data_IF_783253892880
#
_entry.id   IF_783253892880
#
_cell.length_a   1.000
_cell.length_b   1.000
_cell.length_c   1.000
_cell.angle_alpha   90.00
_cell.angle_beta   90.00
_cell.angle_gamma   90.00
#
_symmetry.space_group_name_H-M   'P 1'
#
loop_
_entity.id
_entity.type
_entity.pdbx_description
1 polymer ?
#
# COMPACT_ATOMS: atom_id res chain seq x y z
N UNK A 1 35.69 36.30 2.80
CA UNK A 1 35.55 35.48 3.62
C UNK A 1 34.68 34.90 3.74
N UNK A 2 34.27 33.88 3.34
CA UNK A 2 32.83 32.97 2.90
C UNK A 2 32.73 32.03 4.14
N UNK A 3 32.08 32.06 4.76
CA UNK A 3 31.73 30.93 6.08
C UNK A 3 30.69 30.10 5.55
N UNK A 4 31.17 28.64 5.06
CA UNK A 4 30.54 27.71 4.48
C UNK A 4 29.78 26.85 5.50
N UNK A 5 28.60 27.11 6.01
CA UNK A 5 27.14 26.75 6.88
C UNK A 5 26.82 25.43 6.22
N UNK A 6 27.41 24.44 6.15
CA UNK A 6 27.14 23.01 5.99
C UNK A 6 25.99 22.73 6.69
N UNK A 7 24.65 22.39 6.19
CA UNK A 7 23.56 22.01 6.70
C UNK A 7 22.24 21.80 6.11
N UNK A 8 21.96 23.07 4.93
CA UNK A 8 20.73 22.88 4.66
C UNK A 8 20.64 21.54 3.57
N UNK A 9 21.68 20.56 3.05
CA UNK A 9 21.24 19.69 1.66
C UNK A 9 20.43 18.71 2.57
N UNK A 10 20.42 18.45 4.02
CA UNK A 10 20.34 16.99 5.15
C UNK A 10 18.76 17.05 5.17
N UNK A 11 18.04 18.43 5.20
CA UNK A 11 16.90 18.48 5.93
C UNK A 11 15.59 18.32 4.55
N UNK A 12 16.00 18.39 3.38
CA UNK A 12 15.16 18.21 2.47
C UNK A 12 14.82 16.50 2.27
N UNK A 13 15.68 15.84 2.43
CA UNK A 13 15.34 14.56 2.43
C UNK A 13 15.16 13.59 3.51
N UNK A 14 14.86 14.20 4.37
CA UNK A 14 14.00 14.00 5.59
C UNK A 14 12.45 14.26 5.58
N UNK A 15 11.52 14.66 4.58
CA UNK A 15 10.21 14.59 4.68
C UNK A 15 9.71 12.98 4.32
N UNK A 16 10.16 11.98 4.19
CA UNK A 16 9.98 10.78 3.99
C UNK A 16 10.68 9.33 4.33
N UNK A 17 11.87 9.99 5.40
CA UNK A 17 12.03 8.85 6.49
C UNK A 17 11.86 8.53 7.50
N UNK A 18 10.57 7.40 8.35
CA UNK A 18 10.54 7.43 9.99
C UNK A 18 11.65 8.45 10.63
N UNK A 19 10.81 9.65 11.12
CA UNK A 19 11.59 10.21 12.31
C UNK A 19 11.48 9.26 13.63
N UNK A 20 12.60 9.17 14.13
CA UNK A 20 12.32 8.54 15.41
C UNK A 20 11.15 9.51 16.01
N UNK A 21 10.39 9.06 16.75
CA UNK A 21 9.15 9.08 17.31
C UNK A 21 9.10 10.79 18.52
N UNK A 22 8.62 11.60 17.59
CA UNK A 22 8.56 12.80 18.39
C UNK A 22 8.26 12.83 19.66
N UNK A 23 8.93 13.25 20.48
CA UNK A 23 8.13 13.47 21.75
C UNK A 23 6.97 13.87 21.88
N UNK A 24 6.21 12.83 22.82
CA UNK A 24 4.42 12.92 22.68
C UNK A 24 4.48 14.39 22.61
N UNK A 25 3.41 15.07 21.82
CA UNK A 25 3.25 17.01 21.54
C UNK A 25 1.98 16.01 22.83
N UNK A 26 2.29 17.23 23.91
CA UNK A 26 1.08 17.01 24.97
C UNK A 26 -0.50 17.26 24.23
N UNK A 27 -1.50 16.94 24.12
CA UNK A 27 -2.65 16.94 23.69
C UNK A 27 -2.84 18.76 23.94
N UNK A 28 -3.28 19.07 22.93
CA UNK A 28 -3.48 21.20 23.29
C UNK A 28 -4.56 21.37 24.36
N UNK A 29 -4.23 21.90 25.38
CA UNK A 29 -4.69 22.49 26.30
C UNK A 29 -6.44 23.34 26.11
N UNK A 30 -7.33 21.99 26.40
CA UNK A 30 -8.71 22.57 26.29
C UNK A 30 -9.48 24.43 26.04
N UNK A 31 -7.92 24.89 26.39
CA UNK A 31 -8.77 26.57 26.82
C UNK A 31 -7.38 27.56 25.93
N UNK A 32 -6.77 26.83 24.57
CA UNK A 32 -5.50 27.05 24.06
C UNK A 32 -6.63 28.43 23.04
N UNK A 33 -6.68 28.99 22.60
CA UNK A 33 -6.69 30.30 21.08
C UNK A 33 -6.58 29.69 20.13
N UNK A 34 -6.26 28.36 20.02
CA UNK A 34 -5.90 27.40 18.96
C UNK A 34 -5.11 28.07 18.00
N UNK A 35 -5.15 27.76 17.10
CA UNK A 35 -4.53 28.46 15.44
C UNK A 35 -5.26 29.98 15.28
N UNK A 36 -4.49 31.23 15.75
CA UNK A 36 -5.34 32.61 15.75
C UNK A 36 -4.36 32.97 13.88
N UNK A 37 -5.94 32.82 12.99
CA UNK A 37 -5.77 32.72 11.94
C UNK A 37 -5.73 34.62 11.01
N UNK A 38 -4.79 35.05 10.01
CA UNK A 38 -5.13 36.47 10.14
C UNK A 38 -5.26 35.87 8.27
N UNK A 39 -5.99 37.28 8.34
CA UNK A 39 -6.45 37.27 6.52
C UNK A 39 -5.21 38.02 6.21
N UNK A 40 -4.97 37.44 4.63
CA UNK A 40 -3.80 38.08 4.09
C UNK A 40 -4.01 38.35 2.51
N UNK A 41 -5.13 37.66 2.31
CA UNK A 41 -5.73 37.73 0.82
C UNK A 41 -5.51 39.15 0.00
N UNK A 42 -6.12 40.31 0.92
CA UNK A 42 -5.74 41.87 0.44
C UNK A 42 -4.50 42.07 0.28
N UNK A 43 -3.30 42.09 0.97
CA UNK A 43 -1.71 41.67 1.29
C UNK A 43 -1.14 41.40 -0.27
N UNK A 44 -1.63 40.35 -0.34
CA UNK A 44 -0.83 39.33 -1.45
C UNK A 44 -1.31 39.68 -2.43
N UNK A 45 -2.73 40.16 -2.91
CA UNK A 45 -3.38 40.35 -4.37
C UNK A 45 -2.65 41.46 -4.34
N UNK A 46 -2.62 42.93 -3.52
CA UNK A 46 -1.69 44.46 -3.86
C UNK A 46 -0.20 43.99 -3.91
N UNK A 47 0.23 43.08 -3.75
CA UNK A 47 1.56 42.85 -3.89
C UNK A 47 1.86 42.50 -5.72
N UNK A 48 0.75 41.51 -5.76
CA UNK A 48 1.01 40.93 -7.25
C UNK A 48 0.26 42.18 -8.07
N UNK A 49 -0.71 42.43 -7.78
CA UNK A 49 -1.43 42.76 -8.79
C UNK A 49 -1.69 44.33 -9.45
N UNK A 50 -0.70 45.38 -8.53
CA UNK A 50 -0.32 46.70 -8.77
C UNK A 50 0.47 47.10 -10.47
N UNK A 51 0.68 45.98 -11.51
CA UNK A 51 0.73 46.28 -12.59
C UNK A 51 -0.46 46.46 -13.60
N UNK A 52 -1.72 46.16 -12.89
CA UNK A 52 -3.12 46.25 -14.03
C UNK A 52 -3.44 47.30 -14.30
N UNK A 53 -3.09 48.38 -13.37
CA UNK A 53 -4.21 49.78 -14.26
C UNK A 53 -3.31 51.08 -14.24
N UNK A 54 -1.98 50.49 -15.28
CA UNK A 54 -1.03 51.59 -15.76
C UNK A 54 -0.69 51.34 -17.53
N UNK A 55 -1.87 51.09 -18.07
CA UNK A 55 -1.30 51.63 -19.26
C UNK A 55 -2.08 52.75 -19.75
N UNK A 56 -0.80 53.96 -19.31
CA UNK A 56 -1.37 55.39 -18.99
C UNK A 56 -0.09 56.17 -18.84
N UNK A 57 0.55 57.04 -20.17
CA UNK A 57 1.74 57.57 -20.08
C UNK A 57 1.86 58.03 -18.50
N UNK A 58 3.36 58.25 -18.48
CA UNK A 58 4.13 59.30 -17.13
C UNK A 58 3.55 59.17 -15.79
N UNK A 59 4.74 58.25 -14.94
CA UNK A 59 4.87 58.44 -13.33
C UNK A 59 5.68 57.99 -13.11
N UNK A 60 6.20 59.32 -12.19
CA UNK A 60 7.73 59.33 -11.09
C UNK A 60 7.65 58.30 -9.99
N UNK A 61 8.41 57.53 -10.03
CA UNK A 61 8.62 56.44 -8.58
C UNK A 61 9.36 57.42 -7.80
N UNK A 62 7.91 57.09 -7.00
CA UNK A 62 8.59 57.64 -5.46
C UNK A 62 8.36 56.37 -4.28
N UNK A 63 10.45 56.07 -4.18
CA UNK A 63 10.70 55.35 -3.48
C UNK A 63 10.66 55.91 -2.40
N UNK A 64 9.73 55.19 -1.42
CA UNK A 64 9.57 55.50 -0.16
C UNK A 64 8.75 54.19 1.02
N UNK A 65 9.53 53.61 1.77
CA UNK A 65 8.91 52.72 2.79
C UNK A 65 7.88 51.67 2.62
N UNK A 66 7.53 50.87 1.92
CA UNK A 66 7.34 49.40 2.14
C UNK A 66 7.49 48.75 0.78
N UNK A 67 8.32 48.02 1.25
CA UNK A 67 9.07 46.78 -0.16
C UNK A 67 8.32 46.56 -1.38
N UNK A 68 6.78 46.57 -1.87
CA UNK A 68 6.40 46.15 -2.68
C UNK A 68 6.98 45.75 -4.51
N UNK A 69 8.01 45.24 -4.37
CA UNK A 69 8.26 44.34 -5.30
C UNK A 69 6.48 44.13 -6.73
N UNK A 70 6.70 44.83 -7.52
CA UNK A 70 6.10 44.74 -8.68
C UNK A 70 6.26 43.61 -9.35
N UNK A 71 5.51 42.33 -9.78
CA UNK A 71 5.67 41.79 -10.69
C UNK A 71 5.58 41.36 -11.77
N UNK A 72 6.94 41.56 -12.73
CA UNK A 72 6.15 41.94 -13.95
C UNK A 72 6.40 39.76 -14.53
N UNK A 73 5.52 39.83 -15.83
CA UNK A 73 5.19 38.73 -16.60
C UNK A 73 6.46 38.13 -16.72
N UNK A 74 6.52 36.64 -16.10
CA UNK A 74 7.56 36.00 -16.32
C UNK A 74 8.70 36.05 -15.22
N UNK A 75 8.09 36.39 -13.92
CA UNK A 75 8.77 36.87 -12.64
C UNK A 75 8.15 35.70 -12.10
N UNK A 76 8.98 34.94 -10.78
CA UNK A 76 8.52 33.76 -9.84
C UNK A 76 9.26 34.49 -8.70
N UNK A 77 8.31 34.58 -7.83
CA UNK A 77 8.87 34.29 -6.20
C UNK A 77 9.02 33.24 -5.62
N UNK A 78 10.49 32.73 -5.62
CA UNK A 78 10.74 31.89 -4.74
C UNK A 78 12.08 31.63 -3.71
N UNK A 79 11.99 30.91 -2.88
CA UNK A 79 13.16 30.21 -2.02
C UNK A 79 14.55 30.53 -3.29
N UNK A 80 15.95 30.83 -2.88
CA UNK A 80 16.69 31.09 -3.53
C UNK A 80 17.52 29.52 -4.08
N UNK A 81 17.26 28.15 -2.70
CA UNK A 81 17.50 27.37 -2.93
C UNK A 81 16.28 26.21 -3.61
N UNK A 82 15.18 26.58 -3.79
CA UNK A 82 14.48 26.03 -4.34
C UNK A 82 14.29 26.17 -6.19
N UNK A 83 14.31 24.96 -6.80
CA UNK A 83 14.16 25.05 -8.22
C UNK A 83 13.50 25.02 -9.04
N UNK A 84 12.86 25.03 -10.41
CA UNK A 84 11.74 25.19 -10.90
C UNK A 84 11.63 23.63 -11.32
N UNK A 85 12.58 22.92 -11.33
CA UNK A 85 12.78 21.63 -11.77
C UNK A 85 11.85 20.52 -10.74
N UNK A 86 12.07 21.00 -9.37
CA UNK A 86 10.94 20.88 -8.26
C UNK A 86 9.58 20.89 -7.89
N UNK A 87 9.56 21.79 -8.84
CA UNK A 87 8.39 22.16 -9.25
C UNK A 87 7.00 21.38 -9.75
N UNK A 88 8.04 20.29 -11.02
CA UNK A 88 7.19 19.71 -12.14
C UNK A 88 6.56 18.55 -11.41
N UNK A 89 6.84 18.69 -9.84
CA UNK A 89 6.17 17.49 -9.73
C UNK A 89 5.07 17.72 -8.28
N UNK A 90 4.84 18.95 -8.49
CA UNK A 90 3.66 19.75 -7.48
C UNK A 90 1.83 18.85 -8.53
N UNK A 91 1.37 18.85 -7.42
CA UNK A 91 -0.38 18.27 -7.88
C UNK A 91 -1.17 19.99 -7.85
N UNK A 92 -1.52 20.30 -8.61
CA UNK A 92 -2.52 21.17 -8.80
C UNK A 92 -3.66 20.62 -8.16
N UNK A 93 -4.54 21.74 -7.14
CA UNK A 93 -5.73 21.47 -6.44
C UNK A 93 -6.63 21.83 -7.77
N UNK A 94 -8.00 21.24 -7.55
CA UNK A 94 -9.22 21.47 -8.49
C UNK A 94 -8.82 21.10 -9.81
N UNK A 95 -7.82 20.64 -9.86
CA UNK A 95 -7.41 19.45 -11.83
C UNK A 95 -7.85 18.27 -11.68
N UNK A 96 -8.81 18.09 -12.14
CA UNK A 96 -9.51 16.44 -11.98
C UNK A 96 -8.38 14.99 -12.19
N UNK A 97 -7.64 15.71 -12.89
CA UNK A 97 -6.68 15.03 -12.93
C UNK A 97 -5.06 14.95 -11.95
N UNK A 98 -4.83 15.71 -11.43
CA UNK A 98 -4.13 15.89 -10.48
C UNK A 98 -4.60 15.90 -9.14
N UNK A 99 -5.59 16.15 -8.50
CA UNK A 99 -6.08 16.11 -7.45
C UNK A 99 -7.06 15.20 -7.13
N UNK A 100 -6.92 14.20 -5.98
CA UNK A 100 -7.40 12.97 -6.28
C UNK A 100 -9.00 13.49 -5.37
N UNK A 101 -8.94 14.89 -4.48
CA UNK A 101 -10.19 15.62 -3.87
C UNK A 101 -10.94 16.61 -4.99
N UNK A 102 -10.92 16.59 -6.23
CA UNK A 102 -11.61 17.26 -7.27
C UNK A 102 -12.72 16.22 -7.43
N UNK A 103 -13.61 16.60 -6.90
CA UNK A 103 -15.42 15.85 -7.39
C UNK A 103 -15.62 16.39 -8.83
N UNK A 104 -16.22 15.85 -9.48
CA UNK A 104 -16.70 16.47 -10.77
C UNK A 104 -18.45 16.67 -10.27
N UNK A 105 -19.06 17.61 -11.19
CA UNK A 105 -20.21 17.81 -10.73
C UNK A 105 -21.34 16.70 -10.76
N UNK A 106 -21.99 16.52 -10.06
CA UNK A 106 -22.57 15.15 -10.17
C UNK A 106 -22.20 14.35 -9.57
N UNK A 107 -20.64 13.84 -8.99
CA UNK A 107 -20.57 12.99 -8.29
C UNK A 107 -19.89 12.80 -6.58
N UNK A 108 -20.70 11.60 -5.76
CA UNK A 108 -20.55 11.71 -4.91
C UNK A 108 -18.87 11.93 -4.04
N UNK A 109 -18.14 12.48 -3.30
CA UNK A 109 -17.06 12.72 -2.55
C UNK A 109 -16.99 11.28 -1.97
N UNK A 110 -18.17 10.57 -1.18
CA UNK A 110 -18.17 9.33 -0.11
C UNK A 110 -17.52 8.23 -0.75
N UNK A 111 -17.48 6.86 -0.39
CA UNK A 111 -17.96 5.62 -1.14
C UNK A 111 -19.16 5.58 -0.19
N UNK A 112 -20.57 5.16 -1.11
CA UNK A 112 -21.78 4.82 -0.30
C UNK A 112 -21.82 3.16 -1.23
N UNK A 113 -21.07 2.40 -0.22
CA UNK A 113 -21.18 1.00 0.62
C UNK A 113 -21.07 1.21 2.22
N UNK A 114 -22.43 0.02 1.79
CA UNK A 114 -22.23 -0.42 3.20
C UNK A 114 -21.83 -1.92 3.80
N UNK A 115 -20.61 -1.46 4.62
CA UNK A 115 -20.15 -2.84 4.75
C UNK A 115 -20.70 -3.78 5.61
N UNK A 116 -21.53 -3.26 6.62
CA UNK A 116 -22.89 -4.19 7.30
C UNK A 116 -23.96 -4.97 6.39
N UNK A 117 -23.79 -4.81 5.42
CA UNK A 117 -24.93 -5.27 4.26
C UNK A 117 -24.47 -6.85 4.15
N UNK A 118 -25.79 -7.64 4.52
CA UNK A 118 -25.20 -8.94 4.89
C UNK A 118 -24.96 -9.41 3.44
N UNK A 119 -23.68 -10.14 3.25
CA UNK A 119 -23.32 -11.34 1.92
C UNK A 119 -23.56 -12.44 1.91
N UNK A 120 -23.75 -12.68 0.92
CA UNK A 120 -24.09 -14.11 0.12
C UNK A 120 -23.03 -14.92 -0.07
N UNK A 121 -22.72 -16.43 0.67
CA UNK A 121 -21.30 -16.84 0.98
C UNK A 121 -20.35 -17.02 -0.40
N UNK A 122 -20.98 -17.09 -1.82
CA UNK A 122 -20.96 -16.52 -3.22
C UNK A 122 -20.00 -15.92 -3.18
N UNK A 123 -20.66 -14.01 -2.70
CA UNK A 123 -20.42 -12.72 -2.73
C UNK A 123 -18.92 -13.07 -1.95
N UNK A 124 -18.80 -13.69 -0.70
CA UNK A 124 -17.60 -13.43 0.25
C UNK A 124 -16.43 -14.15 -1.03
N UNK A 125 -16.85 -15.48 -1.24
CA UNK A 125 -16.25 -15.96 -2.39
C UNK A 125 -15.47 -14.61 -3.39
N UNK A 126 -16.40 -14.08 -3.84
CA UNK A 126 -16.09 -13.51 -4.95
C UNK A 126 -15.03 -11.90 -4.87
N UNK A 127 -15.29 -11.87 -3.74
CA UNK A 127 -14.79 -10.57 -2.93
C UNK A 127 -13.12 -10.99 -2.81
N UNK A 128 -13.02 -12.46 -1.98
CA UNK A 128 -11.78 -13.10 -1.72
C UNK A 128 -11.39 -12.91 -2.96
N UNK A 129 -11.80 -13.97 -3.98
CA UNK A 129 -10.71 -13.73 -5.23
C UNK A 129 -10.41 -12.99 -6.04
N UNK A 130 -11.36 -11.42 -5.98
CA UNK A 130 -10.55 -10.07 -6.19
C UNK A 130 -9.72 -9.73 -5.42
N UNK A 131 -9.60 -10.26 -4.53
CA UNK A 131 -8.46 -9.59 -3.47
C UNK A 131 -7.39 -10.81 -3.55
N UNK A 132 -7.26 -11.65 -4.03
CA UNK A 132 -6.25 -12.33 -4.82
C UNK A 132 -5.96 -11.50 -5.93
N UNK A 133 -6.88 -11.31 -6.78
CA UNK A 133 -6.00 -10.71 -8.12
C UNK A 133 -5.42 -8.76 -7.69
N UNK A 134 -5.97 -8.23 -6.70
CA UNK A 134 -5.19 -6.89 -6.22
C UNK A 134 -4.13 -7.64 -5.71
N UNK A 135 -4.17 -8.25 -4.56
CA UNK A 135 -2.73 -9.06 -3.66
C UNK A 135 -1.92 -9.49 -4.76
N UNK A 136 -2.03 -9.72 -5.84
CA UNK A 136 -1.15 -10.34 -7.22
C UNK A 136 -0.45 -9.38 -7.99
N UNK A 137 -1.71 -8.34 -8.46
CA UNK A 137 -1.44 -7.22 -8.71
C UNK A 137 -0.09 -6.11 -7.95
N UNK A 138 -0.39 -5.79 -6.88
CA UNK A 138 0.79 -5.32 -5.84
C UNK A 138 2.03 -6.33 -5.87
N UNK A 139 2.28 -7.92 -6.15
CA UNK A 139 3.15 -8.43 -6.14
C UNK A 139 3.95 -7.81 -7.29
N UNK A 140 3.04 -7.93 -8.37
CA UNK A 140 3.98 -7.12 -9.47
C UNK A 140 4.09 -5.82 -9.95
N UNK A 141 4.34 -5.32 -8.92
CA UNK A 141 4.69 -3.81 -8.74
C UNK A 141 3.74 -2.54 -8.98
N UNK A 142 2.62 -2.83 -8.97
CA UNK A 142 1.69 -1.89 -8.97
C UNK A 142 1.17 -1.29 -7.42
N UNK A 143 0.99 0.15 -7.49
CA UNK A 143 0.42 0.53 -5.72
C UNK A 143 -0.46 0.20 -5.19
N UNK A 144 -0.36 -0.13 -3.63
CA UNK A 144 -1.62 -0.35 -3.04
C UNK A 144 -2.45 0.46 -3.30
N UNK A 145 -2.61 1.64 -3.19
CA UNK A 145 -3.56 2.79 -3.37
C UNK A 145 -4.27 2.12 -5.08
N UNK A 146 -4.01 0.76 -5.93
CA UNK A 146 -4.67 0.32 -7.08
C UNK A 146 -5.11 -0.85 -7.11
N UNK A 147 -4.99 -1.27 -5.68
CA UNK A 147 -5.05 -2.65 -5.66
C UNK A 147 -5.56 -2.97 -4.15
N UNK A 148 -4.90 -3.23 -2.99
CA UNK A 148 -5.23 -3.71 -2.09
C UNK A 148 -6.83 -2.89 -1.37
N UNK A 149 -5.63 -1.08 -1.41
CA UNK A 149 -6.53 -0.17 -1.12
C UNK A 149 -7.53 0.24 -1.59
N UNK A 150 -8.50 -0.26 -2.48
CA UNK A 150 -9.12 0.46 -3.01
C UNK A 150 -10.41 -0.76 -2.85
N UNK A 151 -10.05 -1.64 -1.79
CA UNK A 151 -11.46 -2.57 -1.20
C UNK A 151 -11.91 -1.81 0.07
N UNK A 152 -13.42 -1.41 0.21
CA UNK A 152 -14.19 -0.87 1.45
C UNK A 152 -13.64 -1.64 2.73
N UNK A 153 -13.96 -2.78 2.95
CA UNK A 153 -12.97 -3.82 3.51
C UNK A 153 -12.05 -3.57 3.80
N UNK A 154 -10.74 -3.51 3.33
CA UNK A 154 -9.56 -3.68 3.92
C UNK A 154 -9.54 -1.79 4.83
N UNK A 155 -10.00 -0.69 4.39
CA UNK A 155 -10.30 0.85 4.58
C UNK A 155 -10.77 0.68 6.08
N UNK A 156 -11.70 -0.04 5.84
CA UNK A 156 -12.79 -0.32 7.60
C UNK A 156 -11.93 -0.97 8.84
N UNK A 157 -10.96 -1.90 8.15
CA UNK A 157 -9.81 -2.61 8.75
C UNK A 157 -8.74 -1.71 9.49
N UNK A 158 -8.55 -0.89 8.11
CA UNK A 158 -7.31 0.09 8.71
C UNK A 158 -7.26 1.36 9.43
N UNK A 159 -8.87 1.73 9.02
CA UNK A 159 -8.90 3.27 9.33
C UNK A 159 -10.18 3.48 10.29
N UNK A 160 -10.48 3.56 11.75
CA UNK A 160 -8.96 4.69 12.35
C UNK A 160 -7.68 3.27 12.23
N UNK A 161 -6.57 3.00 12.72
CA UNK A 161 -6.27 2.77 12.76
C UNK A 161 -5.90 2.20 14.58
N UNK A 162 -6.21 0.28 13.93
CA UNK A 162 -6.24 -0.21 15.06
C UNK A 162 -5.34 -0.95 16.26
N UNK A 163 -5.87 -0.02 17.66
CA UNK A 163 -4.74 -0.23 18.73
C UNK A 163 -4.63 -2.19 19.24
N UNK A 164 -5.75 -2.82 18.97
CA UNK A 164 -5.83 -4.00 18.83
C UNK A 164 -6.14 -4.66 17.60
N UNK A 165 -6.21 -6.25 17.58
CA UNK A 165 -6.80 -7.35 16.72
C UNK A 165 -8.23 -7.22 16.79
N UNK A 166 -9.23 -7.26 18.01
CA UNK A 166 -10.52 -6.90 18.08
C UNK A 166 -10.72 -5.91 17.44
N UNK A 167 -10.02 -4.50 17.15
CA UNK A 167 -10.11 -3.18 16.82
C UNK A 167 -10.32 -3.16 15.59
N UNK A 168 -9.65 -3.96 14.95
CA UNK A 168 -9.32 -4.06 13.37
C UNK A 168 -11.04 -5.12 12.75
N UNK A 169 -12.04 -4.12 13.18
CA UNK A 169 -12.94 -4.79 12.48
C UNK A 169 -13.92 -3.57 11.30
N UNK A 170 -14.70 -4.16 10.62
CA UNK A 170 -15.35 -3.40 9.69
C UNK A 170 -16.36 -2.09 10.31
N UNK A 171 -16.61 -2.07 11.98
CA UNK A 171 -17.48 -1.20 11.92
C UNK A 171 -16.76 -1.16 13.76
N UNK A 172 -16.10 -0.36 14.43
CA UNK A 172 -15.86 -0.09 15.60
C UNK A 172 -17.18 0.13 16.31
N UNK A 173 -17.18 -0.44 17.80
CA UNK A 173 -17.81 -0.76 18.81
C UNK A 173 -19.34 -1.27 18.52
N UNK A 174 -19.37 -2.19 16.83
CA UNK A 174 -20.23 -2.92 16.49
C UNK A 174 -19.89 -4.35 16.81
N UNK A 175 -19.10 -4.90 17.62
CA UNK A 175 -18.73 -6.39 17.40
C UNK A 175 -19.63 -7.10 17.57
N UNK A 176 -20.77 -6.96 18.43
CA UNK A 176 -22.12 -7.89 18.64
C UNK A 176 -22.88 -7.87 17.36
N UNK A 177 -22.89 -7.26 16.20
CA UNK A 177 -23.59 -7.16 15.20
C UNK A 177 -22.60 -7.85 14.03
N UNK A 178 -21.28 -8.00 14.21
CA UNK A 178 -20.79 -8.51 13.52
C UNK A 178 -20.80 -10.14 13.34
N UNK A 179 -20.63 -10.85 14.99
CA UNK A 179 -21.17 -12.32 15.36
C UNK A 179 -22.08 -12.59 15.31
N UNK A 180 -23.38 -11.66 14.65
CA UNK A 180 -24.49 -12.20 14.20
C UNK A 180 -24.63 -12.55 12.71
N UNK A 181 -23.45 -12.33 11.81
CA UNK A 181 -23.50 -11.63 10.31
C UNK A 181 -22.06 -13.20 10.06
N UNK A 182 -22.05 -14.45 9.98
CA UNK A 182 -21.05 -15.50 9.31
C UNK A 182 -20.13 -15.04 8.92
N UNK A 183 -20.77 -14.67 7.77
CA UNK A 183 -19.88 -13.90 6.37
C UNK A 183 -18.96 -13.49 6.69
N UNK A 184 -19.20 -11.91 7.25
CA UNK A 184 -18.29 -10.54 7.54
C UNK A 184 -17.44 -11.07 8.73
N UNK A 185 -18.03 -12.45 9.31
CA UNK A 185 -16.73 -12.67 10.35
C UNK A 185 -15.85 -13.60 9.35
N UNK A 186 -16.20 -14.25 8.37
CA UNK A 186 -15.34 -15.22 7.42
C UNK A 186 -14.29 -14.05 6.81
N UNK A 187 -15.13 -13.39 5.97
CA UNK A 187 -14.20 -11.97 5.27
C UNK A 187 -13.46 -11.17 6.04
N UNK A 188 -13.97 -11.03 7.22
CA UNK A 188 -12.50 -10.41 7.86
C UNK A 188 -11.63 -11.25 8.25
N UNK A 189 -11.23 -12.27 8.85
CA UNK A 189 -10.36 -13.10 8.84
C UNK A 189 -9.76 -13.37 8.05
N UNK A 190 -10.09 -13.11 6.78
CA UNK A 190 -9.72 -13.27 5.24
C UNK A 190 -8.38 -12.82 5.31
N UNK A 191 -9.90 -11.41 5.73
CA UNK A 191 -8.86 -9.44 5.08
C UNK A 191 -7.61 -9.82 6.13
N UNK A 192 -7.49 -10.09 7.43
CA UNK A 192 -6.61 -9.66 8.65
C UNK A 192 -5.26 -10.97 8.02
N UNK A 193 -5.44 -11.88 7.37
CA UNK A 193 -4.44 -12.84 7.19
C UNK A 193 -3.80 -12.78 5.91
N UNK A 194 -4.63 -11.91 4.72
CA UNK A 194 -4.01 -11.06 3.43
C UNK A 194 -3.11 -9.92 3.66
N UNK A 195 -3.81 -9.55 4.68
CA UNK A 195 -2.70 -7.72 5.23
C UNK A 195 -1.91 -8.02 5.99
N UNK A 196 -1.67 -9.58 6.90
CA UNK A 196 -0.30 -9.59 7.53
C UNK A 196 0.33 -9.88 6.70
N UNK A 197 0.08 -11.08 5.50
CA UNK A 197 1.30 -11.86 4.93
C UNK A 197 1.85 -10.75 4.01
N UNK A 198 0.88 -9.87 3.97
CA UNK A 198 1.62 -8.52 2.98
C UNK A 198 2.57 -7.73 3.51
N UNK A 199 2.00 -7.28 4.66
CA UNK A 199 2.95 -6.75 5.82
C UNK A 199 4.05 -7.63 5.97
N UNK A 200 4.65 -8.74 6.21
CA UNK A 200 5.58 -9.35 5.99
C UNK A 200 6.14 -9.18 4.76
N UNK A 201 6.07 -8.80 3.80
CA UNK A 201 6.60 -9.21 2.33
C UNK A 201 6.79 -8.02 2.26
N UNK A 202 6.18 -6.88 2.60
CA UNK A 202 6.40 -5.45 2.44
C UNK A 202 8.11 -4.58 3.66
N UNK A 203 7.40 -5.73 4.68
CA UNK A 203 9.07 -5.30 5.82
C UNK A 203 9.71 -5.57 5.05
N UNK A 204 10.02 -7.27 4.68
CA UNK A 204 11.53 -8.09 3.87
C UNK A 204 11.99 -7.41 2.83
N UNK A 205 11.11 -6.65 1.86
CA UNK A 205 11.67 -5.94 0.57
C UNK A 205 12.09 -5.05 1.74
N UNK A 206 11.90 -4.08 2.71
CA UNK A 206 12.20 -2.53 2.74
C UNK A 206 13.49 -3.36 3.75
N UNK A 207 13.60 -4.40 4.43
CA UNK A 207 14.52 -4.84 5.14
C UNK A 207 15.89 -5.25 4.41
N UNK A 208 16.02 -5.90 3.35
CA UNK A 208 17.02 -6.22 2.46
C UNK A 208 17.91 -5.70 1.94
N UNK A 209 16.64 -4.09 1.75
CA UNK A 209 17.91 -3.19 1.45
C UNK A 209 18.22 -1.80 2.56
N UNK A 210 17.65 -2.44 3.56
CA UNK A 210 18.95 -1.75 4.61
C UNK A 210 20.39 -2.26 4.69
N UNK A 211 20.94 -3.36 4.14
CA UNK A 211 21.49 -3.95 4.11
C UNK A 211 22.50 -3.88 2.83
N UNK A 212 22.06 -3.70 1.76
CA UNK A 212 23.04 -3.30 0.75
C UNK A 212 23.76 -2.00 1.01
N UNK A 213 22.86 -0.60 1.59
CA UNK A 213 23.39 0.33 1.98
C UNK A 213 23.96 0.91 3.07
N UNK A 214 24.36 -0.53 3.72
CA UNK A 214 25.41 -0.07 4.79
C UNK A 214 26.30 -0.94 4.60
N UNK A 215 26.97 -1.43 3.25
CA UNK A 215 28.00 -1.48 3.27
C UNK A 215 29.56 -0.54 3.63
N UNK A 216 29.92 -0.67 4.78
CA UNK A 216 31.14 0.41 5.15
C UNK A 216 32.05 1.31 4.32
N UNK A 217 32.18 0.69 2.68
CA UNK A 217 33.37 1.51 1.59
C UNK A 217 32.34 1.79 0.52
N UNK A 218 32.02 2.97 0.73
CA UNK A 218 31.94 4.19 -0.26
C UNK A 218 31.27 5.05 -0.03
N UNK A 219 31.80 6.24 0.65
CA UNK A 219 31.47 7.41 0.84
C UNK A 219 30.88 8.19 -0.11
N UNK A 220 29.69 7.77 -0.90
CA UNK A 220 29.47 8.69 -2.09
C UNK A 220 27.73 8.83 -1.99
N UNK A 221 27.47 10.07 -1.88
CA UNK A 221 25.78 10.75 -2.22
C UNK A 221 24.92 10.32 -3.19
N UNK A 222 25.70 9.22 -4.18
CA UNK A 222 24.72 8.50 -5.33
C UNK A 222 23.65 7.15 -4.89
N UNK A 223 23.82 6.30 -3.57
CA UNK A 223 23.37 5.50 -3.14
C UNK A 223 21.82 5.63 -3.11
N UNK A 224 21.31 6.94 -2.25
CA UNK A 224 19.96 7.24 -2.36
C UNK A 224 19.55 7.50 -3.25
N UNK A 225 19.35 7.45 -4.74
CA UNK A 225 18.79 8.18 -5.69
C UNK A 225 18.45 6.17 -6.46
N UNK A 226 19.52 5.81 -6.42
CA UNK A 226 19.33 4.27 -7.56
C UNK A 226 18.51 3.35 -6.83
N UNK A 227 18.54 3.62 -5.22
CA UNK A 227 17.53 3.35 -4.61
C UNK A 227 16.13 3.13 -4.55
N UNK A 228 15.36 4.70 -4.42
CA UNK A 228 13.88 4.81 -4.98
C UNK A 228 13.81 4.24 -6.73
N UNK A 229 14.86 4.37 -7.81
CA UNK A 229 14.41 3.75 -9.18
C UNK A 229 13.96 2.14 -8.87
N UNK A 230 14.81 1.71 -7.79
CA UNK A 230 14.35 0.37 -8.40
C UNK A 230 13.41 -0.15 -7.37
N UNK A 231 12.95 1.06 -6.71
CA UNK A 231 11.54 0.68 -5.79
C UNK A 231 10.27 1.18 -6.67
N UNK A 232 10.38 1.91 -7.55
CA UNK A 232 9.56 2.39 -8.63
C UNK A 232 9.40 1.27 -10.10
N UNK A 233 10.80 0.76 -10.23
CA UNK A 233 10.56 -0.13 -11.26
C UNK A 233 9.57 -1.06 -10.74
N UNK A 234 10.19 -2.70 -9.75
CA UNK A 234 10.19 -3.67 -9.59
C UNK A 234 8.88 -3.63 -8.74
N UNK A 235 8.84 -3.36 -7.54
CA UNK A 235 7.93 -3.24 -6.45
C UNK A 235 8.04 -1.87 -5.29
N UNK A 236 6.80 -1.47 -5.46
CA UNK A 236 6.12 -0.31 -4.69
C UNK A 236 5.81 -0.21 -3.01
N UNK A 237 6.87 0.05 -2.53
CA UNK A 237 6.47 -0.56 -0.98
C UNK A 237 5.96 0.31 -0.40
N UNK A 238 5.29 1.61 -0.81
CA UNK A 238 4.34 2.70 -0.10
C UNK A 238 3.33 2.50 0.45
N UNK A 239 3.06 2.65 1.84
CA UNK A 239 1.56 1.93 2.63
C UNK A 239 0.75 3.31 2.77
N UNK A 240 0.74 4.47 2.41
CA UNK A 240 0.49 5.45 2.81
C UNK A 240 -0.19 6.24 4.33
N UNK A 241 1.00 5.79 4.99
CA UNK A 241 0.68 5.88 6.40
C UNK A 241 -0.42 4.72 7.31
N UNK A 242 -0.17 3.34 6.25
CA UNK A 242 -1.10 2.37 6.88
C UNK A 242 0.45 1.13 7.33
N UNK A 243 -0.23 0.67 8.43
CA UNK A 243 0.28 -0.77 9.27
C UNK A 243 0.20 -2.36 9.11
N UNK A 244 -0.74 -2.09 7.80
CA UNK A 244 -0.71 -3.62 7.15
C UNK A 244 -0.87 -4.64 8.03
N UNK A 245 -1.42 -4.18 9.32
CA UNK A 245 -1.47 -5.29 10.84
C UNK A 245 -0.14 -5.59 11.24
N UNK A 246 1.33 -5.34 10.99
CA UNK A 246 2.81 -5.58 11.30
C UNK A 246 2.62 -5.96 12.60
N UNK A 247 2.12 -4.80 13.84
CA UNK A 247 2.23 -4.70 14.89
C UNK A 247 2.23 -6.07 15.94
N UNK A 248 0.99 -6.83 15.14
CA UNK A 248 0.11 -7.79 15.95
C UNK A 248 0.87 -9.37 15.79
N UNK A 249 0.43 -9.87 16.45
CA UNK A 249 1.58 -11.37 16.61
C UNK A 249 0.99 -12.03 15.51
N UNK A 250 1.25 -12.70 14.25
CA UNK A 250 0.88 -13.56 13.31
C UNK A 250 0.49 -14.86 14.17
N UNK A 251 0.70 -15.19 14.76
CA UNK A 251 -0.31 -16.26 15.80
C UNK A 251 -1.93 -16.02 16.01
N UNK A 252 -1.85 -14.28 16.53
CA UNK A 252 -3.63 -14.51 16.75
C UNK A 252 -4.65 -14.24 15.44
N UNK A 253 -3.77 -14.32 14.49
CA UNK A 253 -4.21 -13.96 12.81
C UNK A 253 -4.76 -15.20 12.47
N UNK A 254 -3.73 -16.41 13.05
CA UNK A 254 -4.12 -18.01 12.80
C UNK A 254 -4.86 -18.24 13.37
N UNK A 255 -4.93 -17.77 14.71
CA UNK A 255 -6.31 -18.22 15.50
C UNK A 255 -7.90 -18.35 14.57
N UNK A 256 -7.92 -16.60 13.93
CA UNK A 256 -8.93 -16.11 13.71
C UNK A 256 -8.98 -16.62 12.65
N UNK A 257 -8.08 -17.41 11.48
CA UNK A 257 -8.21 -18.09 10.42
C UNK A 257 -8.88 -19.60 10.71
N UNK A 258 -8.64 -19.76 11.82
CA UNK A 258 -8.60 -21.66 11.91
C UNK A 258 -10.12 -21.51 12.77
N UNK A 259 -10.70 -20.33 13.55
CA UNK A 259 -12.33 -20.31 13.79
C UNK A 259 -12.81 -19.69 13.06
N UNK A 260 -12.44 -18.99 11.83
CA UNK A 260 -13.45 -18.54 10.68
C UNK A 260 -13.60 -20.33 9.76
N UNK A 261 -12.68 -20.93 9.55
CA UNK A 261 -13.10 -22.48 8.96
C UNK A 261 -14.01 -23.23 10.10
N UNK A 262 -13.63 -23.21 11.30
CA UNK A 262 -14.56 -24.06 11.78
C UNK A 262 -15.52 -23.34 11.79
N UNK A 263 -15.80 -22.50 11.76
CA UNK A 263 -17.40 -21.66 11.75
C UNK A 263 -18.16 -22.12 10.17
N UNK A 264 -17.33 -21.90 9.31
CA UNK A 264 -18.33 -22.57 7.58
C UNK A 264 -18.49 -23.59 8.34
N UNK A 265 -17.33 -24.50 9.00
CA UNK A 265 -17.95 -26.23 8.85
C UNK A 265 -18.93 -26.61 9.30
N UNK A 266 -19.44 -25.84 10.65
CA UNK A 266 -21.14 -26.03 11.38
C UNK A 266 -21.90 -25.45 10.60
N UNK A 267 -21.01 -24.50 9.56
CA UNK A 267 -22.76 -24.11 8.72
C UNK A 267 -23.02 -24.27 7.53
N UNK A 268 -22.05 -25.68 7.01
CA UNK A 268 -21.88 -26.74 5.86
C UNK A 268 -22.51 -27.50 5.50
N UNK A 269 -23.87 -27.42 4.62
CA UNK A 269 -24.78 -28.49 4.57
C UNK A 269 -26.29 -27.77 5.16
N UNK A 270 -26.03 -27.07 5.82
CA UNK A 270 -27.21 -25.73 6.12
C UNK A 270 -27.88 -25.17 5.70
N UNK A 271 -26.94 -23.96 6.16
CA UNK A 271 -27.05 -22.56 5.53
C UNK A 271 -25.71 -22.11 4.18
N UNK A 272 -24.59 -22.94 4.50
CA UNK A 272 -24.22 -22.91 3.26
C UNK A 272 -24.09 -23.97 2.33
N UNK A 273 -24.29 -23.39 0.95
CA UNK A 273 -23.84 -25.28 0.46
C UNK A 273 -22.45 -25.76 0.42
N UNK A 274 -22.23 -27.25 0.18
CA UNK A 274 -21.39 -27.89 0.69
C UNK A 274 -19.69 -27.63 -0.19
N UNK A 275 -19.86 -27.09 -1.66
CA UNK A 275 -19.15 -26.75 -2.85
C UNK A 275 -18.78 -25.10 -1.96
N UNK A 276 -19.69 -24.50 -1.95
CA UNK A 276 -19.41 -23.41 -1.65
C UNK A 276 -18.47 -23.01 -0.26
N UNK A 277 -18.73 -23.84 0.92
CA UNK A 277 -18.36 -24.07 2.21
C UNK A 277 -16.70 -24.63 2.23
N UNK A 278 -16.54 -25.48 0.79
CA UNK A 278 -15.01 -25.97 0.68
C UNK A 278 -14.32 -25.13 0.15
N UNK A 279 -14.96 -23.86 -0.86
CA UNK A 279 -14.01 -23.05 -1.33
C UNK A 279 -13.98 -22.24 -0.60
N UNK A 280 -14.51 -21.71 -0.06
CA UNK A 280 -14.26 -20.80 1.40
C UNK A 280 -13.32 -21.08 2.66
N UNK A 281 -13.15 -22.40 2.79
CA UNK A 281 -12.15 -22.97 3.51
C UNK A 281 -11.01 -23.17 2.95
N UNK A 282 -10.69 -23.61 1.29
CA UNK A 282 -9.94 -23.38 0.53
C UNK A 282 -9.08 -22.63 0.87
N UNK A 283 -10.07 -21.23 0.89
CA UNK A 283 -9.11 -19.48 0.51
C UNK A 283 -8.56 -18.77 2.05
N UNK A 284 -9.35 -19.48 2.88
CA UNK A 284 -8.87 -19.46 4.70
C UNK A 284 -7.24 -20.27 4.54
N UNK A 285 -7.54 -21.41 4.12
CA UNK A 285 -6.39 -22.11 3.98
C UNK A 285 -5.03 -21.64 3.52
N UNK A 286 -5.42 -20.97 2.41
CA UNK A 286 -4.41 -20.69 1.53
C UNK A 286 -4.33 -18.94 2.19
N UNK A 287 -4.32 -18.18 3.25
CA UNK A 287 -4.11 -17.34 3.71
C UNK A 287 -3.08 -17.61 5.24
N UNK A 288 -4.13 -18.90 6.03
CA UNK A 288 -3.12 -19.49 6.58
C UNK A 288 -1.48 -19.97 6.43
N UNK A 289 -1.77 -20.89 5.29
CA UNK A 289 -0.41 -21.35 4.51
C UNK A 289 0.35 -20.26 4.02
N UNK A 290 -0.20 -19.11 3.75
CA UNK A 290 0.50 -17.75 2.78
C UNK A 290 1.21 -17.14 3.92
N UNK A 291 0.51 -17.27 5.15
CA UNK A 291 1.00 -16.61 6.45
C UNK A 291 2.21 -17.20 7.21
N UNK A 292 2.38 -18.30 6.83
CA UNK A 292 3.34 -18.99 7.30
C UNK A 292 4.64 -19.38 6.69
N UNK A 293 4.08 -19.48 5.39
CA UNK A 293 5.14 -19.31 4.22
C UNK A 293 6.03 -17.93 4.24
N UNK A 294 5.31 -16.70 4.23
CA UNK A 294 5.96 -15.48 4.40
C UNK A 294 6.83 -15.56 6.06
N UNK A 295 6.92 -17.15 6.98
CA UNK A 295 7.39 -16.80 8.32
C UNK A 295 9.03 -17.82 7.92
N UNK A 296 8.65 -18.30 6.69
CA UNK A 296 9.78 -19.32 6.39
C UNK A 296 11.18 -18.97 6.75
N UNK A 297 12.01 -17.70 6.90
CA UNK A 297 12.55 -17.51 6.97
C UNK A 297 13.39 -17.78 8.64
N UNK A 298 12.67 -17.66 9.33
CA UNK A 298 13.05 -18.09 11.00
C UNK A 298 12.81 -19.35 11.18
N UNK A 299 12.77 -20.32 9.76
CA UNK A 299 13.20 -21.82 9.78
C UNK A 299 14.53 -22.37 8.85
N UNK A 300 15.22 -21.35 8.59
CA UNK A 300 16.16 -21.87 7.66
C UNK A 300 17.03 -22.40 8.45
N UNK A 301 17.29 -22.93 9.51
CA UNK A 301 17.57 -24.07 10.29
C UNK A 301 17.10 -25.62 10.07
N UNK A 302 15.73 -25.30 10.03
CA UNK A 302 14.90 -26.64 9.74
C UNK A 302 14.48 -26.59 8.25
N UNK A 303 15.06 -27.41 6.91
CA UNK A 303 14.81 -27.07 5.79
C UNK A 303 13.38 -27.48 5.50
N UNK A 304 12.73 -28.72 5.71
CA UNK A 304 11.79 -29.32 5.34
C UNK A 304 10.68 -28.48 6.32
N UNK A 305 10.96 -27.42 7.06
CA UNK A 305 10.16 -27.01 8.20
C UNK A 305 10.29 -25.58 6.84
N UNK A 306 10.89 -25.31 6.78
CA UNK A 306 10.65 -23.98 5.67
C UNK A 306 10.00 -23.73 4.43
N UNK A 307 10.23 -25.11 4.20
CA UNK A 307 9.37 -25.61 2.49
C UNK A 307 8.29 -25.95 2.97
N UNK A 308 7.99 -27.02 4.17
CA UNK A 308 6.23 -27.30 4.16
C UNK A 308 5.13 -26.36 3.56
N UNK A 309 5.25 -25.20 4.38
CA UNK A 309 4.37 -23.75 3.80
C UNK A 309 4.40 -23.88 2.15
N UNK A 310 5.09 -23.96 1.52
CA UNK A 310 5.11 -23.74 0.46
C UNK A 310 4.45 -24.86 -0.10
N UNK A 311 5.33 -26.02 -0.18
CA UNK A 311 4.43 -27.36 -0.43
C UNK A 311 2.74 -27.65 -0.46
N UNK A 312 2.01 -26.62 0.74
CA UNK A 312 1.18 -27.10 1.69
C UNK A 312 -0.03 -26.36 0.69
N UNK A 313 0.67 -25.15 0.21
CA UNK A 313 -0.02 -23.67 -0.44
C UNK A 313 -0.10 -24.44 -2.11
N UNK A 314 0.81 -25.19 -2.80
CA UNK A 314 0.58 -25.95 -3.73
C UNK A 314 -0.08 -27.09 -3.95
N UNK A 315 -0.76 -27.88 -2.84
CA UNK A 315 -1.47 -29.06 -2.94
C UNK A 315 -2.93 -27.86 -2.79
N UNK A 316 -3.20 -26.93 -2.24
CA UNK A 316 -4.45 -26.33 -1.86
C UNK A 316 -4.85 -25.40 -3.40
N UNK A 317 -3.60 -24.54 -3.95
CA UNK A 317 -4.21 -24.09 -5.20
C UNK A 317 -4.81 -24.70 -6.23
N UNK A 318 -5.07 -25.76 -6.40
CA UNK A 318 -5.76 -26.65 -7.66
C UNK A 318 -7.35 -26.58 -7.14
N UNK A 319 -7.75 -26.59 -6.29
CA UNK A 319 -8.81 -26.41 -5.30
C UNK A 319 -9.94 -25.30 -5.53
N UNK A 320 -8.61 -24.30 -4.99
CA UNK A 320 -9.31 -22.50 -5.98
C UNK A 320 -9.37 -22.46 -6.79
N UNK A 321 -8.52 -22.84 -7.88
CA UNK A 321 -8.85 -22.54 -9.24
C UNK A 321 -10.56 -23.44 -9.80
N UNK A 322 -10.36 -24.31 -9.14
CA UNK A 322 -11.55 -25.34 -9.96
C UNK A 322 -12.92 -24.79 -9.35
N UNK A 323 -12.93 -24.28 -7.87
CA UNK A 323 -13.87 -23.51 -7.37
C UNK A 323 -14.11 -22.06 -8.19
N UNK A 324 -13.13 -21.10 -8.60
CA UNK A 324 -13.87 -19.68 -8.81
C UNK A 324 -14.89 -19.51 -9.02
N UNK A 325 -15.37 -20.29 -10.05
CA UNK A 325 -16.51 -20.38 -10.85
C UNK A 325 -18.07 -19.68 -10.07
N UNK A 326 -17.61 -20.33 -8.47
CA UNK A 326 -18.72 -20.35 -7.95
C UNK A 326 -18.81 -19.21 -6.90
N UNK A 327 -17.66 -18.21 -7.16
CA UNK A 327 -17.95 -16.99 -6.64
C UNK A 327 -18.48 -15.98 -7.58
N UNK A 328 -19.50 -14.70 -6.73
CA UNK A 328 -20.05 -14.02 -7.19
C UNK A 328 -19.71 -13.01 -7.19
N UNK A 329 -19.11 -12.12 -8.21
CA UNK A 329 -18.12 -10.27 -7.69
C UNK A 329 -19.31 -9.83 -7.62
N UNK A 330 -18.75 -8.50 -6.52
CA UNK A 330 -19.08 -7.39 -5.85
C UNK A 330 -18.08 -6.04 -6.06
N UNK A 331 -18.47 -5.83 -7.31
CA UNK A 331 -17.73 -4.79 -8.10
C UNK A 331 -17.56 -3.08 -7.22
N UNK A 332 -18.80 -3.16 -6.62
CA UNK A 332 -19.01 -2.06 -5.23
C UNK A 332 -18.03 -1.76 -4.38
N UNK A 333 -17.90 -2.85 -3.82
CA UNK A 333 -16.96 -3.35 -2.76
C UNK A 333 -15.32 -2.86 -2.80
N UNK A 334 -14.95 -2.48 -4.29
CA UNK A 334 -14.24 -1.65 -4.87
C UNK A 334 -13.95 -0.66 -5.51
N UNK A 335 -12.99 0.78 -4.67
CA UNK A 335 -13.50 1.93 -5.71
C UNK A 335 -12.05 2.58 -5.59
N UNK A 336 -12.01 3.30 -6.53
CA UNK A 336 -10.81 4.17 -6.56
C UNK A 336 -11.17 5.20 -6.02
N UNK A 337 -11.92 5.82 -5.38
CA UNK A 337 -12.23 6.91 -4.81
C UNK A 337 -11.50 7.26 -3.08
N UNK A 338 -11.42 5.53 -3.14
CA UNK A 338 -10.46 5.35 -1.60
C UNK A 338 -8.93 6.42 -1.61
N UNK A 339 -8.88 6.30 -2.86
CA UNK A 339 -7.52 6.89 -3.19
C UNK A 339 -7.28 8.57 -2.21
N UNK A 340 -8.38 9.13 -2.25
CA UNK A 340 -8.78 10.50 -1.47
C UNK A 340 -8.68 10.61 0.15
N UNK A 341 -8.70 9.10 0.54
CA UNK A 341 -8.80 8.93 2.19
C UNK A 341 -6.76 8.86 2.42
N UNK A 342 -6.28 8.77 1.23
CA UNK A 342 -4.69 8.10 1.39
C UNK A 342 -3.50 9.10 1.15
N UNK A 343 -2.77 9.23 2.32
CA UNK A 343 -1.67 10.61 2.53
C UNK A 343 -0.75 10.14 0.87
N UNK A 344 -1.41 10.59 -0.12
CA UNK A 344 -0.71 10.50 -1.63
C UNK A 344 -0.39 11.58 -1.73
N UNK A 345 1.22 11.94 -2.31
CA UNK A 345 1.40 12.74 -3.48
C UNK A 345 1.58 12.54 -4.99
N UNK A 346 1.01 11.51 -5.10
CA UNK A 346 0.81 11.21 -6.58
C UNK A 346 -0.54 11.16 -6.76
N UNK A 347 -0.96 11.42 -8.04
CA UNK A 347 -2.43 11.78 -8.82
C UNK A 347 -3.36 10.75 -8.93
N UNK A 348 -4.04 10.90 -8.56
CA UNK A 348 -5.53 9.65 -8.59
C UNK A 348 -5.42 8.67 -9.94
N UNK A 349 -4.94 7.17 -9.75
CA UNK A 349 -5.26 6.71 -10.89
C UNK A 349 -6.40 5.43 -10.77
N UNK A 350 -6.45 4.72 -12.31
CA UNK A 350 -7.66 3.70 -12.24
C UNK A 350 -7.43 2.13 -11.36
N UNK A 351 -8.59 1.90 -10.59
CA UNK A 351 -7.53 0.27 -10.11
C UNK A 351 -6.83 -0.76 -11.09
N UNK A 352 -6.36 -1.38 -10.78
CA UNK A 352 -5.17 -2.22 -11.81
C UNK A 352 -6.67 -3.43 -11.93
N UNK A 353 -6.91 -3.76 -13.50
CA UNK A 353 -7.56 -4.83 -13.52
C UNK A 353 -6.59 -6.22 -13.94
N UNK A 354 -6.38 -6.99 -13.40
CA UNK A 354 -5.65 -8.38 -13.56
C UNK A 354 -6.78 -9.52 -13.52
N UNK A 355 -7.07 -10.10 -14.59
CA UNK A 355 -7.82 -10.96 -14.69
C UNK A 355 -7.29 -12.56 -13.42
N UNK A 356 -8.65 -13.16 -13.49
CA UNK A 356 -7.96 -14.13 -11.92
C UNK A 356 -7.08 -15.22 -12.56
N UNK A 357 -7.57 -15.57 -13.60
CA UNK A 357 -6.62 -16.66 -14.16
C UNK A 357 -5.02 -16.29 -14.77
N UNK A 358 -5.08 -15.10 -14.80
CA UNK A 358 -3.24 -14.63 -14.73
C UNK A 358 -2.90 -13.84 -13.25
N UNK A 359 -4.04 -13.72 -12.51
CA UNK A 359 -3.31 -13.54 -11.05
C UNK A 359 -3.20 -14.91 -10.21
N UNK A 360 -3.76 -16.02 -10.77
CA UNK A 360 -3.73 -17.14 -10.57
C UNK A 360 -2.47 -17.74 -10.72
N UNK A 361 -1.69 -17.55 -11.85
CA UNK A 361 -1.08 -17.99 -12.17
C UNK A 361 0.41 -17.42 -12.05
N UNK A 362 0.42 -16.22 -12.15
CA UNK A 362 1.47 -15.49 -10.86
C UNK A 362 1.21 -16.06 -9.59
N UNK A 363 0.30 -16.00 -8.60
CA UNK A 363 0.05 -16.50 -7.16
C UNK A 363 0.92 -18.33 -7.30
N UNK A 364 0.13 -18.84 -8.43
CA UNK A 364 1.30 -20.42 -8.39
C UNK A 364 2.62 -20.31 -8.52
N UNK A 365 3.01 -19.48 -9.37
CA UNK A 365 4.26 -19.42 -9.63
C UNK A 365 5.17 -18.61 -8.45
N UNK A 366 4.62 -17.72 -7.79
CA UNK A 366 5.09 -17.24 -6.27
C UNK A 366 5.35 -18.61 -5.25
N UNK A 367 4.81 -19.49 -4.89
CA UNK A 367 4.34 -20.37 -4.32
C UNK A 367 5.44 -21.53 -4.47
N UNK A 368 5.70 -21.93 -6.03
CA UNK A 368 6.47 -23.08 -6.82
C UNK A 368 7.82 -22.94 -6.51
N UNK A 369 8.02 -20.71 -6.90
CA UNK A 369 9.55 -20.50 -7.07
C UNK A 369 9.83 -20.29 -5.64
N UNK A 370 9.10 -19.88 -4.57
CA UNK A 370 9.30 -20.31 -3.24
C UNK A 370 9.89 -21.07 -2.84
N UNK A 371 9.08 -22.34 -3.21
CA UNK A 371 9.36 -23.92 -2.56
C UNK A 371 10.58 -24.17 -3.38
N UNK A 372 10.64 -24.12 -4.11
CA UNK A 372 12.46 -24.35 -5.62
C UNK A 372 13.44 -23.28 -4.64
N UNK A 373 13.13 -22.19 -4.14
CA UNK A 373 14.85 -21.74 -3.63
C UNK A 373 14.95 -22.36 -2.32
N UNK A 374 13.59 -23.01 -1.63
CA UNK A 374 13.68 -23.39 -0.01
C UNK A 374 14.96 -24.53 -0.31
N UNK A 375 14.90 -25.12 -1.75
CA UNK A 375 16.05 -26.40 -1.71
C UNK A 375 17.24 -25.94 -1.52
N UNK A 376 17.69 -24.43 -2.12
CA UNK A 376 19.00 -23.98 -1.47
C UNK A 376 19.59 -24.35 0.03
N UNK A 377 19.28 -24.39 1.03
CA UNK A 377 19.08 -24.65 2.27
C UNK A 377 19.69 -26.44 2.38
N UNK A 378 19.61 -27.26 1.21
CA UNK A 378 19.81 -28.19 1.23
C UNK A 378 21.58 -28.36 0.02
N UNK A 379 22.11 -27.71 0.59
CA UNK A 379 23.63 -27.15 -0.10
C UNK A 379 24.87 -27.91 0.66
N UNK A 380 25.31 -28.88 0.27
CA UNK A 380 26.88 -29.54 0.33
C UNK A 380 28.17 -28.64 0.01
N UNK A 381 28.07 -27.92 -0.91
CA UNK A 381 29.51 -27.15 -1.21
C UNK A 381 29.13 -26.06 -1.92
N UNK A 382 30.05 -25.63 -2.04
CA UNK A 382 30.29 -24.26 -2.95
C UNK A 382 29.71 -24.15 -4.16
N UNK A 383 30.23 -25.15 -5.12
CA UNK A 383 29.36 -26.00 -6.75
C UNK A 383 27.87 -25.86 -6.35
N UNK A 384 27.31 -26.46 -5.55
CA UNK A 384 25.43 -26.42 -5.18
C UNK A 384 25.09 -25.08 -5.13
N UNK A 385 25.58 -24.37 -4.61
CA UNK A 385 25.21 -22.77 -4.22
C UNK A 385 25.37 -22.20 -6.34
N UNK A 386 26.67 -22.28 -6.02
CA UNK A 386 26.69 -21.74 -8.08
C UNK A 386 26.08 -22.01 -8.92
N UNK A 387 25.00 -23.30 -8.89
CA UNK A 387 24.28 -23.74 -9.88
C UNK A 387 22.95 -23.68 -9.43
N UNK A 388 22.64 -23.28 -7.90
CA UNK A 388 21.19 -23.07 -8.02
C UNK A 388 21.06 -21.51 -7.95
N UNK A 389 21.99 -20.76 -7.92
CA UNK A 389 21.94 -19.20 -8.18
C UNK A 389 21.29 -19.13 -10.06
N UNK A 390 21.44 -19.58 -10.97
CA UNK A 390 21.22 -19.34 -12.35
C UNK A 390 19.23 -19.92 -12.46
N UNK A 391 19.43 -21.50 -12.08
CA UNK A 391 17.87 -21.65 -11.95
C UNK A 391 17.21 -20.58 -11.23
N UNK A 392 17.44 -20.00 -9.83
CA UNK A 392 16.82 -18.77 -9.39
C UNK A 392 15.94 -17.72 -10.03
N UNK A 393 16.54 -16.84 -11.38
CA UNK A 393 16.41 -16.16 -12.06
C UNK A 393 15.92 -16.84 -13.29
N UNK A 394 14.81 -16.32 -13.82
CA UNK A 394 14.14 -16.99 -14.55
C UNK A 394 14.85 -16.28 -15.79
N UNK A 395 14.90 -17.27 -16.75
CA UNK A 395 15.69 -17.55 -18.15
C UNK A 395 14.74 -16.58 -18.85
N UNK A 396 15.07 -15.21 -19.28
CA UNK A 396 14.96 -14.38 -19.95
C UNK A 396 14.40 -15.03 -21.61
N UNK A 397 13.35 -14.82 -22.02
CA UNK A 397 13.49 -15.85 -23.29
C UNK A 397 14.19 -14.91 -24.74
N UNK A 398 14.88 -15.89 -24.89
CA UNK A 398 16.18 -15.63 -25.87
C UNK A 398 15.04 -15.78 -27.09
N UNK A 399 13.87 -14.81 -27.17
CA UNK A 399 13.34 -14.71 -29.10
C UNK A 399 13.89 -13.63 -28.87
N UNK A 400 14.93 -13.51 -30.52
CA UNK A 400 14.50 -12.92 -31.86
C UNK A 400 16.44 -11.97 -32.06
N UNK A 401 17.26 -13.14 -32.09
CA UNK A 401 18.38 -12.31 -32.56
C UNK A 401 18.85 -13.91 -33.87
N UNK A 402 18.46 -14.63 -34.46
CA UNK A 402 18.51 -14.91 -35.96
C UNK A 402 17.81 -14.04 -36.54
N UNK A 403 18.06 -13.32 -38.04
CA UNK A 403 18.51 -13.64 -39.18
C UNK A 403 19.43 -12.01 -39.10
#
# INVERSE_FOLDING_TARGET
>A
MADYGIGAADEISRLSICQPSEPEQQPPKMYSAGIVASDITKKFTDAVQSTCLAVGSNRQVIKGLTGSVVLEPGEVVKDGFFTLFDSVAALEIMDPKMDSGCIQPGEEFEVLYDVLRPLLPEEVLGIMDQLICHEMSWHLGYPLSQTLFTSVYVEALLMPEPGSIEDACFVRGRASELSQQPMLVVLRAYCLGMLKACGHVNERIKAEHFYEVSCPHESSSRGGTLTLILQEEDFVPTTYNRTLLTYFPSKVVQDLLTDAAELILTLKGSTVPADIADALISRLDLRSVFLAATESPQHVKEPLRAKDAWEKALQILPRIRCSHSLGRPVDDAFSPKLQRKLASTMPPRPIVKLGFDDAFGHLFRLFKDGSEVMNVLEYTDSQCLQASAPLSQPKEAEKGRKV
#
